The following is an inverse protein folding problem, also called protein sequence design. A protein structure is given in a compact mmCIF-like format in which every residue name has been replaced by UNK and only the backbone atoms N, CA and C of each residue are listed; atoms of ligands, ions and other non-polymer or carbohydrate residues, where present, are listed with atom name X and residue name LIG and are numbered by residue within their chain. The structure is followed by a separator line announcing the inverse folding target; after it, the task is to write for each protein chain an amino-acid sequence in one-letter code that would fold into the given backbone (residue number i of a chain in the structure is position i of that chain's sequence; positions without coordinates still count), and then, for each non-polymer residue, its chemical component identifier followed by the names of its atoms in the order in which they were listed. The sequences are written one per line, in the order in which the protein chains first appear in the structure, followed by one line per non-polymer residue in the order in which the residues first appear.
data_IF_455430206338
#
_entry.id   IF_455430206338
#
_cell.length_a   1.000
_cell.length_b   1.000
_cell.length_c   1.000
_cell.angle_alpha   90.00
_cell.angle_beta   90.00
_cell.angle_gamma   90.00
#
_symmetry.space_group_name_H-M   'P 1'
#
loop_
_entity.id
_entity.type
_entity.pdbx_description
1 polymer ?
#
# COMPACT_ATOMS: atom_id res chain seq x y z
N UNK A 1 5.66 -17.44 18.37
CA UNK A 1 5.35 -16.13 19.02
C UNK A 1 5.86 -15.14 18.03
N UNK A 2 5.46 -14.50 17.28
CA UNK A 2 5.75 -13.24 16.51
C UNK A 2 5.36 -12.21 17.51
N UNK A 3 6.10 -11.45 18.13
CA UNK A 3 5.71 -10.31 18.64
C UNK A 3 4.88 -9.05 17.54
N UNK A 4 3.64 -9.10 18.05
CA UNK A 4 2.98 -7.37 17.47
C UNK A 4 3.65 -6.39 17.09
N UNK A 5 3.77 -6.08 16.38
CA UNK A 5 4.65 -4.73 15.97
C UNK A 5 3.17 -3.55 16.53
N UNK A 6 3.45 -3.35 17.81
CA UNK A 6 2.36 -2.52 18.68
C UNK A 6 2.81 -1.66 18.57
N UNK A 7 3.81 -0.81 18.20
CA UNK A 7 4.52 0.48 18.33
C UNK A 7 4.25 1.82 17.01
N UNK A 8 3.90 2.46 17.66
CA UNK A 8 3.32 3.30 16.36
C UNK A 8 4.96 4.01 15.54
N UNK A 9 5.94 3.82 16.64
CA UNK A 9 7.52 4.26 16.10
C UNK A 9 8.17 3.34 14.91
N UNK A 10 7.78 1.82 15.26
CA UNK A 10 7.73 0.76 13.77
C UNK A 10 6.99 1.11 12.61
N UNK A 11 5.29 1.71 12.78
CA UNK A 11 4.72 1.78 11.47
C UNK A 11 5.27 3.26 10.87
N UNK A 12 5.40 3.89 11.61
CA UNK A 12 6.25 5.33 11.11
C UNK A 12 7.72 5.04 10.13
N UNK A 13 8.34 3.92 10.86
CA UNK A 13 9.38 3.56 10.24
C UNK A 13 9.61 3.20 9.14
N UNK A 14 8.37 2.26 8.39
CA UNK A 14 8.26 1.70 7.52
C UNK A 14 7.28 3.04 6.98
N UNK A 15 7.69 3.89 6.87
CA UNK A 15 6.81 5.34 6.39
C UNK A 15 5.02 4.90 6.20
N UNK A 16 4.71 3.98 6.76
CA UNK A 16 2.77 3.90 6.78
C UNK A 16 2.45 4.86 7.57
N UNK A 17 0.76 5.62 7.16
CA UNK A 17 0.56 6.52 7.84
C UNK A 17 -0.27 5.22 9.12
N UNK A 18 -0.49 5.86 10.37
CA UNK A 18 -1.58 5.05 11.40
C UNK A 18 -2.99 4.40 10.72
N UNK A 19 -3.34 5.74 9.51
CA UNK A 19 -4.86 5.40 9.01
C UNK A 19 -4.61 3.95 8.21
N UNK A 20 -3.12 4.41 7.18
CA UNK A 20 -2.95 2.74 6.67
C UNK A 20 -2.79 1.38 7.24
N UNK A 21 -2.04 1.59 8.60
CA UNK A 21 -2.04 0.25 9.71
C UNK A 21 -3.27 0.13 10.02
N UNK A 22 -4.26 0.80 10.34
CA UNK A 22 -5.92 0.09 10.27
C UNK A 22 -6.76 -0.25 9.33
N UNK A 23 -6.37 0.08 8.07
CA UNK A 23 -6.51 -0.26 7.19
C UNK A 23 -6.16 -1.79 6.66
N UNK A 24 -5.17 -1.62 6.99
CA UNK A 24 -3.90 -3.21 6.91
C UNK A 24 -4.90 -4.01 7.90
N UNK A 25 -4.72 -3.73 8.95
CA UNK A 25 -5.60 -4.82 10.03
C UNK A 25 -6.81 -5.53 9.78
N UNK A 26 -7.78 -3.97 9.40
CA UNK A 26 -9.03 -4.15 9.04
C UNK A 26 -9.52 -5.44 8.06
N UNK A 27 -8.04 -4.93 6.80
CA UNK A 27 -8.31 -6.03 5.88
C UNK A 27 -7.89 -7.42 6.16
N UNK A 28 -6.74 -7.83 7.38
CA UNK A 28 -5.98 -8.97 7.60
C UNK A 28 -7.28 -9.44 8.55
N UNK A 29 -8.02 -8.88 9.10
CA UNK A 29 -8.72 -9.18 10.54
C UNK A 29 -7.88 -9.06 11.93
N UNK A 30 -6.34 -9.34 11.52
CA UNK A 30 -5.48 -9.42 12.70
C UNK A 30 -4.37 -8.30 12.17
N UNK A 31 -3.56 -8.16 13.75
CA UNK A 31 -2.56 -7.93 13.25
C UNK A 31 -1.58 -8.10 12.80
N UNK A 32 -1.00 -6.89 11.40
CA UNK A 32 0.20 -7.90 10.33
C UNK A 32 1.52 -7.68 11.64
N UNK A 33 2.17 -8.70 10.68
CA UNK A 33 3.64 -9.34 11.49
C UNK A 33 4.55 -8.41 10.98
N UNK A 34 5.76 -7.74 11.34
CA UNK A 34 6.78 -7.22 11.30
C UNK A 34 7.07 -7.13 9.81
N UNK A 35 7.41 -8.35 9.45
CA UNK A 35 7.30 -8.98 7.57
C UNK A 35 6.39 -8.06 6.89
N UNK A 36 5.20 -8.68 7.12
CA UNK A 36 4.10 -8.14 6.72
C UNK A 36 3.94 -6.27 6.80
N UNK A 37 4.37 -6.15 7.45
CA UNK A 37 4.34 -4.28 8.20
C UNK A 37 5.10 -3.64 6.73
N UNK A 38 6.55 -3.81 6.66
CA UNK A 38 7.48 -3.89 5.79
C UNK A 38 7.23 -4.31 4.39
N UNK A 39 6.33 -5.48 3.88
CA UNK A 39 6.20 -5.29 2.84
C UNK A 39 5.03 -4.42 2.60
N UNK A 40 3.99 -4.10 2.99
CA UNK A 40 2.92 -3.13 3.32
C UNK A 40 3.42 -1.54 3.09
N UNK A 41 4.82 -1.71 3.41
CA UNK A 41 5.21 -0.04 3.58
C UNK A 41 5.70 0.41 2.15
N UNK A 42 6.38 -0.71 1.66
CA UNK A 42 7.22 -0.69 0.16
C UNK A 42 5.93 -1.01 -0.55
N UNK A 43 5.17 -1.68 -0.37
CA UNK A 43 4.01 -1.63 -1.41
C UNK A 43 3.10 -0.78 -1.90
N UNK A 44 2.82 -0.41 -0.30
CA UNK A 44 1.83 1.34 -0.34
C UNK A 44 2.60 2.25 -0.17
N UNK A 45 4.42 2.47 -0.87
CA UNK A 45 4.67 3.69 -1.15
C UNK A 45 4.27 3.67 -2.54
N UNK A 46 4.38 5.62 -2.55
CA UNK A 46 4.24 6.49 -3.94
C UNK A 46 4.43 6.08 -4.97
N UNK A 47 6.14 5.14 -4.75
CA UNK A 47 6.79 4.77 -5.73
C UNK A 47 6.26 3.74 -5.96
N UNK A 48 5.39 2.22 -5.86
CA UNK A 48 4.75 1.48 -6.17
C UNK A 48 3.57 1.68 -6.34
N UNK A 49 2.75 2.33 -5.57
CA UNK A 49 1.09 2.39 -6.12
C UNK A 49 0.71 3.24 -7.16
N UNK A 50 1.41 4.57 -7.19
CA UNK A 50 1.67 6.26 -7.50
C UNK A 50 0.20 6.65 -7.12
N UNK A 51 -0.15 6.45 -6.22
CA UNK A 51 -1.67 6.53 -5.27
C UNK A 51 -1.85 8.14 -5.66
N UNK A 52 -1.29 9.53 -6.02
CA UNK A 52 -1.37 10.36 -6.42
C UNK A 52 -1.57 10.53 -8.15
N UNK A 53 -0.67 9.55 -8.53
CA UNK A 53 -0.79 9.56 -10.44
C UNK A 53 -1.48 9.00 -11.33
N UNK A 54 -2.21 8.08 -10.20
CA UNK A 54 -3.00 6.73 -10.71
C UNK A 54 -4.18 6.86 -11.16
N UNK A 55 -5.36 8.08 -10.65
CA UNK A 55 -6.19 8.64 -10.87
C UNK A 55 -6.24 10.03 -11.99
N UNK A 56 -5.19 10.45 -11.64
CA UNK A 56 -4.91 11.21 -13.18
C UNK A 56 -4.63 10.16 -14.72
N UNK A 57 -3.67 9.10 -14.22
CA UNK A 57 -2.95 8.82 -15.49
C UNK A 57 -4.58 7.92 -15.57
N UNK A 58 -5.87 7.48 -15.45
CA UNK A 58 -6.98 6.84 -15.96
C UNK A 58 -7.71 7.53 -16.48
N UNK A 59 -7.43 9.02 -16.83
CA UNK A 59 -7.98 10.26 -17.52
C UNK A 59 -7.56 10.21 -19.46
N UNK A 60 -6.36 9.37 -19.08
CA UNK A 60 -6.03 9.48 -20.85
C UNK A 60 -6.91 8.28 -20.89
N UNK A 61 -7.16 8.52 -22.47
CA UNK A 61 -7.15 7.12 -23.24
C UNK A 61 -6.75 6.09 -23.89
N UNK A 62 -6.93 4.93 -23.25
CA UNK A 62 -6.30 3.39 -23.16
C UNK A 62 -6.71 2.99 -24.44
N UNK A 63 -7.65 2.86 -25.06
CA UNK A 63 -8.56 2.32 -25.90
C UNK A 63 -8.51 2.80 -27.07
N UNK A 64 -8.16 2.34 -28.40
CA UNK A 64 -8.05 2.55 -29.56
C UNK A 64 -8.17 1.58 -30.75
N UNK A 65 -8.23 1.33 -31.79
CA UNK A 65 -7.96 0.51 -33.24
C UNK A 65 -6.87 -0.50 -33.53
N UNK A 66 -5.29 0.69 -32.67
CA UNK A 66 -4.01 -0.08 -32.72
C UNK A 66 -3.52 -0.56 -31.43
N UNK A 67 -4.51 -0.55 -30.21
CA UNK A 67 -4.16 -1.14 -29.34
C UNK A 67 -3.84 -2.40 -28.96
N UNK A 68 -3.00 -3.36 -28.84
CA UNK A 68 -3.27 -4.59 -28.97
C UNK A 68 -2.77 -5.31 -26.80
N UNK A 69 -2.37 -4.17 -26.43
CA UNK A 69 -2.58 -4.31 -24.80
C UNK A 69 -2.67 -2.91 -23.96
N UNK A 70 -3.55 -2.35 -23.16
CA UNK A 70 -3.29 -1.24 -22.33
C UNK A 70 -3.47 -1.61 -20.82
#
# INVERSE_FOLDING_TARGET
YSPAPSSPAEISAEGLKPEEYDDIVQRLGRHPNRAELGMFGVMWSEHCCYKNSRPLLKQFPTEGPRVLVG
#
